data_IF_308063331581
#
_entry.id   IF_308063331581
#
_cell.length_a   1.000
_cell.length_b   1.000
_cell.length_c   1.000
_cell.angle_alpha   90.00
_cell.angle_beta   90.00
_cell.angle_gamma   90.00
#
_symmetry.space_group_name_H-M   'P 1'
#
loop_
_entity.id
_entity.type
_entity.pdbx_description
1 polymer ?
#
# COMPACT_ATOMS: atom_id res chain seq x y z
N UNK A 1 2.81 -13.25 50.27
CA UNK A 1 3.21 -12.92 51.82
C UNK A 1 4.89 -13.51 51.91
N UNK A 2 5.90 -13.38 52.91
CA UNK A 2 7.07 -13.71 53.39
C UNK A 2 6.70 -15.25 53.34
N UNK A 3 7.99 -16.17 53.45
CA UNK A 3 9.43 -15.74 53.47
C UNK A 3 10.04 -17.11 52.49
N UNK A 4 11.48 -16.52 52.28
CA UNK A 4 12.57 -17.93 51.48
C UNK A 4 12.59 -19.01 52.46
N UNK A 5 13.25 -19.85 51.53
CA UNK A 5 14.46 -21.47 52.35
C UNK A 5 15.00 -21.27 51.10
N UNK A 6 16.43 -21.59 50.87
CA UNK A 6 17.57 -21.17 49.57
C UNK A 6 17.51 -22.98 49.96
N UNK A 7 17.71 -23.64 48.77
CA UNK A 7 18.56 -24.74 48.15
C UNK A 7 19.63 -24.36 47.40
N UNK A 8 20.63 -24.47 47.58
CA UNK A 8 22.36 -24.38 46.76
C UNK A 8 22.70 -24.10 45.43
N UNK A 9 22.91 -23.47 45.00
CA UNK A 9 23.18 -23.05 43.54
C UNK A 9 23.15 -22.57 43.13
N UNK A 10 23.24 -21.10 42.48
CA UNK A 10 23.50 -20.58 41.17
C UNK A 10 22.45 -19.75 40.54
N UNK A 11 22.11 -18.52 41.20
CA UNK A 11 21.34 -17.93 40.15
C UNK A 11 19.59 -18.08 40.17
N UNK A 12 18.70 -17.12 41.16
CA UNK A 12 17.53 -17.34 41.12
C UNK A 12 17.03 -16.04 39.98
N UNK A 13 16.17 -16.29 39.03
CA UNK A 13 15.72 -14.99 38.49
C UNK A 13 14.97 -14.05 39.04
N UNK A 14 15.32 -12.39 38.74
CA UNK A 14 14.71 -11.44 39.34
C UNK A 14 12.96 -11.90 39.24
N UNK A 15 12.78 -11.02 40.91
CA UNK A 15 10.95 -11.41 40.48
C UNK A 15 10.74 -9.89 40.20
N UNK A 16 10.24 -9.91 38.87
CA UNK A 16 9.67 -8.72 38.50
C UNK A 16 8.20 -8.24 39.45
N UNK A 17 8.45 -7.16 39.48
CA UNK A 17 7.52 -6.62 40.31
C UNK A 17 6.36 -6.36 38.73
N UNK A 18 5.04 -7.03 39.04
CA UNK A 18 4.03 -6.04 37.56
C UNK A 18 3.85 -4.50 38.23
N UNK A 19 3.98 -4.09 36.92
CA UNK A 19 3.46 -2.15 36.98
C UNK A 19 2.11 -2.27 37.02
N UNK A 20 1.14 -1.34 38.09
CA UNK A 20 -0.22 -1.38 37.77
C UNK A 20 0.22 0.24 36.63
N UNK A 21 -0.61 -0.28 35.76
CA UNK A 21 -1.15 1.00 34.69
C UNK A 21 -3.01 0.81 34.22
N UNK A 22 -3.17 1.73 34.90
CA UNK A 22 -4.47 2.48 34.76
C UNK A 22 -5.09 2.75 33.65
N UNK A 23 -6.26 2.77 33.27
CA UNK A 23 -6.62 2.28 31.56
C UNK A 23 -6.71 3.80 30.39
N UNK A 24 -6.46 2.93 29.24
CA UNK A 24 -6.68 4.08 27.94
C UNK A 24 -8.07 4.11 27.94
N UNK A 25 -9.02 4.92 28.14
CA UNK A 25 -10.63 5.06 27.53
C UNK A 25 -10.27 6.07 26.30
N UNK A 26 -10.69 5.17 25.20
CA UNK A 26 -11.18 5.74 23.47
C UNK A 26 -10.82 5.13 22.58
N UNK A 27 -11.82 3.93 22.07
CA UNK A 27 -12.21 3.37 21.08
C UNK A 27 -12.66 4.61 20.12
N UNK A 28 -11.98 5.34 19.03
CA UNK A 28 -12.77 5.86 18.07
C UNK A 28 -11.66 5.50 17.10
N UNK A 29 -11.56 6.01 15.55
CA UNK A 29 -10.04 6.29 14.68
C UNK A 29 -9.61 7.70 15.49
N UNK A 30 -8.00 7.03 15.77
CA UNK A 30 -7.60 8.22 16.00
C UNK A 30 -7.42 9.23 15.61
N UNK A 31 -7.44 10.72 16.34
CA UNK A 31 -7.31 11.95 15.41
C UNK A 31 -5.94 11.95 14.62
N UNK A 32 -4.63 10.95 14.73
CA UNK A 32 -3.75 10.64 13.60
C UNK A 32 -3.70 10.27 13.00
N UNK A 33 -4.98 8.84 12.86
CA UNK A 33 -5.30 8.22 11.53
C UNK A 33 -6.19 9.11 11.12
N UNK A 34 -6.84 9.71 11.43
CA UNK A 34 -7.80 11.06 10.39
C UNK A 34 -6.96 11.75 9.91
N UNK A 35 -5.91 12.56 10.60
CA UNK A 35 -4.83 13.54 10.14
C UNK A 35 -4.68 12.42 8.76
N UNK A 36 -3.80 11.52 8.93
CA UNK A 36 -3.21 10.32 8.36
C UNK A 36 -4.35 10.15 7.00
N UNK A 37 -5.68 10.36 7.13
CA UNK A 37 -6.69 10.04 5.78
C UNK A 37 -6.13 11.30 5.51
N UNK A 38 -6.58 12.24 6.07
CA UNK A 38 -6.62 13.33 5.21
C UNK A 38 -5.43 14.28 4.16
N UNK A 39 -3.93 13.76 5.01
CA UNK A 39 -3.03 13.69 3.84
C UNK A 39 -3.12 12.88 2.62
N UNK A 40 -3.30 11.04 3.04
CA UNK A 40 -3.30 10.48 2.29
C UNK A 40 -4.49 11.48 0.58
N UNK A 41 -5.60 11.94 1.15
CA UNK A 41 -6.86 12.47 0.57
C UNK A 41 -6.19 13.60 -0.26
N UNK A 42 -5.65 14.63 0.30
CA UNK A 42 -4.98 15.61 -0.12
C UNK A 42 -3.67 15.18 -1.40
N UNK A 43 -3.30 14.50 -0.95
CA UNK A 43 -2.24 14.05 -2.07
C UNK A 43 -2.92 13.32 -3.14
N UNK A 44 -3.99 12.29 -2.60
CA UNK A 44 -5.02 11.85 -3.89
C UNK A 44 -6.15 13.50 -4.79
N UNK A 45 -5.92 14.56 -4.32
CA UNK A 45 -7.00 15.31 -4.83
C UNK A 45 -5.78 16.18 -5.67
N UNK A 46 -4.28 15.98 -5.02
CA UNK A 46 -3.50 17.57 -5.74
C UNK A 46 -3.26 18.39 -5.09
N UNK A 47 -4.12 18.56 -4.03
CA UNK A 47 -3.91 19.71 -2.76
C UNK A 47 -2.28 19.72 -1.66
N UNK A 48 -1.94 18.44 -1.79
CA UNK A 48 -0.57 18.06 -1.20
C UNK A 48 0.51 17.35 -2.42
N UNK A 49 1.23 18.37 -3.17
CA UNK A 49 2.03 17.73 -4.12
C UNK A 49 3.03 17.04 -3.80
N UNK A 50 3.38 15.85 -4.58
CA UNK A 50 4.86 14.86 -4.43
C UNK A 50 5.59 15.20 -4.43
N UNK A 51 7.06 15.71 -3.62
CA UNK A 51 8.33 16.50 -3.65
C UNK A 51 7.84 17.88 -2.88
N UNK A 52 6.79 18.27 -2.70
CA UNK A 52 6.82 19.57 -2.37
C UNK A 52 6.68 19.69 -0.73
N UNK A 53 7.00 20.71 0.29
CA UNK A 53 7.15 21.02 1.35
C UNK A 53 6.40 21.57 2.01
N UNK A 54 5.73 21.00 2.88
CA UNK A 54 4.73 21.48 3.92
C UNK A 54 4.85 21.30 5.28
N UNK A 55 4.42 22.53 6.31
CA UNK A 55 4.45 22.73 6.92
C UNK A 55 3.64 21.87 8.36
N UNK A 56 3.80 21.16 9.01
CA UNK A 56 3.32 20.76 10.26
C UNK A 56 2.61 21.45 10.80
N UNK A 57 2.40 22.56 11.34
CA UNK A 57 1.87 23.66 12.09
C UNK A 57 0.70 23.98 11.38
N UNK A 58 0.97 24.91 9.97
CA UNK A 58 -0.26 24.97 9.40
C UNK A 58 -0.88 23.67 8.92
N UNK A 59 -0.69 22.26 8.87
CA UNK A 59 -1.63 21.59 8.58
C UNK A 59 -2.72 21.10 9.97
N UNK A 60 -1.73 21.48 11.03
CA UNK A 60 -2.58 21.46 12.41
C UNK A 60 -3.94 22.48 12.35
N UNK A 61 -3.37 23.47 11.99
CA UNK A 61 -4.37 24.80 11.97
C UNK A 61 -5.68 24.69 10.78
N UNK A 62 -5.14 24.11 9.91
CA UNK A 62 -6.25 23.58 8.41
C UNK A 62 -7.46 22.75 8.98
N UNK A 63 -6.37 21.63 9.87
CA UNK A 63 -7.50 20.55 10.15
C UNK A 63 -8.31 20.83 11.34
N UNK A 64 -7.96 21.75 12.62
CA UNK A 64 -8.62 22.37 13.35
C UNK A 64 -8.03 20.83 14.61
N UNK A 65 -6.96 20.29 14.85
CA UNK A 65 -6.54 19.93 15.74
C UNK A 65 -5.34 20.03 16.88
N UNK A 66 -4.88 19.62 17.20
CA UNK A 66 -3.57 19.78 18.31
C UNK A 66 -2.06 19.35 17.17
N UNK A 67 -1.13 19.58 17.41
CA UNK A 67 0.04 19.20 17.11
C UNK A 67 0.52 17.79 17.19
N UNK A 68 -0.20 16.98 18.25
CA UNK A 68 0.42 15.69 18.66
C UNK A 68 -0.31 14.83 17.63
N UNK A 69 -1.02 14.95 17.49
CA UNK A 69 -2.29 13.49 16.40
C UNK A 69 -1.29 14.12 14.72
N UNK A 70 -1.06 15.25 14.52
CA UNK A 70 -0.07 15.88 13.25
C UNK A 70 1.03 14.99 13.26
N UNK A 71 2.20 15.12 14.59
CA UNK A 71 2.88 14.98 14.55
C UNK A 71 2.97 13.12 14.44
N UNK A 72 1.96 12.47 15.25
CA UNK A 72 1.90 10.97 15.27
C UNK A 72 1.79 10.37 14.10
N UNK A 73 0.48 11.30 13.23
CA UNK A 73 0.39 10.82 11.64
C UNK A 73 1.68 10.49 11.29
N UNK A 74 2.56 12.24 10.83
CA UNK A 74 3.24 11.98 9.95
C UNK A 74 4.55 10.92 10.17
N UNK A 75 4.24 10.60 11.77
CA UNK A 75 5.37 9.84 11.74
C UNK A 75 5.23 8.20 10.99
N UNK A 76 4.14 7.78 11.16
CA UNK A 76 3.35 6.66 10.30
C UNK A 76 3.61 7.06 9.43
N UNK A 77 3.09 7.92 8.60
CA UNK A 77 3.22 7.92 7.15
C UNK A 77 4.52 7.96 6.17
N UNK A 78 5.99 8.61 7.15
CA UNK A 78 6.99 8.47 7.15
C UNK A 78 7.34 7.03 7.15
N UNK A 79 7.58 6.35 8.24
CA UNK A 79 7.44 4.97 7.94
C UNK A 79 7.04 3.79 7.00
N UNK A 80 5.98 4.13 6.63
CA UNK A 80 5.39 3.56 5.32
C UNK A 80 5.71 4.42 4.06
N UNK A 81 6.98 5.67 3.82
CA UNK A 81 7.27 6.16 2.99
C UNK A 81 6.46 7.27 2.13
N UNK A 82 5.51 7.82 2.59
CA UNK A 82 4.53 8.58 2.25
C UNK A 82 4.84 9.79 1.97
N UNK A 83 5.68 10.07 3.28
CA UNK A 83 6.41 11.76 3.53
C UNK A 83 7.79 11.24 4.12
N UNK A 84 8.53 12.41 3.74
CA UNK A 84 10.09 12.37 4.72
C UNK A 84 10.15 13.73 5.37
N UNK A 85 10.39 13.63 6.57
CA UNK A 85 10.48 14.36 7.78
C UNK A 85 10.93 15.35 7.46
N UNK A 86 10.87 16.53 7.21
CA UNK A 86 11.98 17.52 7.17
C UNK A 86 12.07 18.28 8.66
N UNK A 87 13.53 18.18 9.58
CA UNK A 87 13.93 18.71 10.60
C UNK A 87 14.02 20.17 10.41
N UNK A 88 12.59 20.79 11.40
CA UNK A 88 12.23 22.28 11.95
C UNK A 88 11.69 22.75 10.88
N UNK A 89 11.28 21.96 9.49
CA UNK A 89 10.52 22.70 8.15
C UNK A 89 9.24 22.14 8.47
N UNK A 90 9.33 20.88 8.47
CA UNK A 90 7.92 20.00 8.28
C UNK A 90 7.95 18.50 7.75
N UNK A 91 7.44 18.21 6.80
CA UNK A 91 7.50 17.28 5.89
C UNK A 91 6.94 17.35 4.25
N UNK A 92 7.69 16.76 3.65
CA UNK A 92 7.87 16.78 2.18
C UNK A 92 7.04 15.19 1.81
N UNK A 93 6.00 15.53 1.10
CA UNK A 93 5.14 14.10 -0.03
C UNK A 93 6.40 13.89 -0.65
N UNK A 94 6.52 12.44 -0.49
CA UNK A 94 7.64 11.21 -1.14
C UNK A 94 6.98 11.60 -2.87
N UNK A 95 8.30 11.77 -2.85
CA UNK A 95 8.29 11.38 -4.68
C UNK A 95 9.19 9.95 -5.50
N UNK A 96 8.69 8.70 -5.37
CA UNK A 96 9.44 7.51 -5.68
C UNK A 96 10.13 7.59 -7.25
N UNK A 97 11.46 7.05 -6.99
CA UNK A 97 12.08 7.23 -8.46
C UNK A 97 12.19 5.98 -9.20
N UNK A 98 12.29 6.45 -10.27
CA UNK A 98 11.92 4.45 -10.97
C UNK A 98 12.75 3.83 -10.53
N UNK A 99 13.70 3.76 -10.11
CA UNK A 99 14.40 2.30 -8.91
C UNK A 99 13.51 1.73 -8.00
N UNK A 100 12.70 3.02 -7.44
CA UNK A 100 11.90 2.49 -6.06
C UNK A 100 10.35 2.01 -6.48
N UNK A 101 10.23 2.59 -7.53
CA UNK A 101 9.08 1.96 -8.23
C UNK A 101 9.17 0.31 -8.55
N UNK A 102 10.51 0.00 -9.44
CA UNK A 102 11.03 -1.45 -9.32
C UNK A 102 11.05 -2.37 -8.31
N UNK A 103 11.52 -1.61 -7.16
CA UNK A 103 11.72 -2.16 -5.77
C UNK A 103 10.81 -2.27 -5.64
N UNK A 104 9.42 -1.70 -5.05
CA UNK A 104 8.16 -2.01 -5.16
C UNK A 104 7.14 -3.13 -5.48
N UNK A 105 7.94 -3.03 -6.93
CA UNK A 105 6.70 -3.90 -7.75
C UNK A 105 7.25 -5.08 -7.62
N UNK A 106 8.99 -5.86 -7.31
CA UNK A 106 9.74 -6.70 -6.70
C UNK A 106 8.71 -7.36 -5.53
N UNK A 107 8.57 -6.15 -5.04
CA UNK A 107 7.73 -6.75 -3.60
C UNK A 107 6.74 -7.41 -3.49
N UNK A 108 5.96 -6.31 -4.15
CA UNK A 108 4.68 -7.40 -4.47
C UNK A 108 4.77 -8.56 -5.14
N UNK A 109 5.58 -8.56 -6.31
CA UNK A 109 5.87 -10.29 -7.28
C UNK A 109 6.03 -10.87 -5.76
N UNK A 110 6.85 -10.74 -5.16
CA UNK A 110 7.08 -11.58 -4.16
C UNK A 110 5.96 -11.94 -2.83
N UNK A 111 4.90 -10.66 -2.92
CA UNK A 111 3.95 -11.38 -2.12
C UNK A 111 2.28 -11.75 -2.44
N UNK A 112 2.59 -10.97 -3.59
CA UNK A 112 1.06 -11.13 -3.85
C UNK A 112 0.67 -12.76 -4.79
N UNK A 113 1.62 -12.53 -5.91
CA UNK A 113 1.60 -13.96 -6.54
C UNK A 113 1.42 -15.31 -5.84
N UNK A 114 2.61 -15.66 -4.91
CA UNK A 114 2.43 -16.73 -3.85
C UNK A 114 0.62 -16.85 -3.45
N UNK A 115 0.18 -15.63 -2.99
CA UNK A 115 -1.08 -15.33 -2.20
C UNK A 115 -2.37 -15.92 -2.99
N UNK A 116 -2.06 -15.10 -4.59
CA UNK A 116 -3.22 -15.43 -5.24
C UNK A 116 -3.23 -17.08 -5.69
N UNK A 117 -1.77 -17.53 -6.13
CA UNK A 117 -1.88 -19.14 -6.49
C UNK A 117 -2.39 -20.23 -5.62
N UNK A 118 -2.54 -19.89 -4.11
CA UNK A 118 -2.72 -20.25 -2.77
C UNK A 118 -4.85 -20.50 -2.66
N UNK A 119 -4.69 -18.71 -3.02
CA UNK A 119 -6.23 -18.60 -3.05
C UNK A 119 -7.44 -19.09 -4.12
N UNK A 120 -6.53 -19.34 -5.57
CA UNK A 120 -7.04 -19.98 -6.47
C UNK A 120 -7.32 -21.50 -6.07
N UNK A 121 -6.61 -22.23 -5.28
CA UNK A 121 -6.53 -23.52 -5.39
C UNK A 121 -7.77 -23.89 -4.35
N UNK A 122 -8.44 -23.04 -3.61
CA UNK A 122 -9.80 -23.45 -2.42
C UNK A 122 -10.26 -21.61 -2.41
N UNK A 123 -11.15 -21.36 -3.12
CA UNK A 123 -11.32 -19.55 -3.56
C UNK A 123 -12.50 -20.13 -2.07
N UNK A 124 -12.17 -18.75 -0.65
CA UNK A 124 -13.43 -18.70 0.14
C UNK A 124 -14.64 -18.31 -0.38
N UNK A 125 -15.92 -18.82 0.29
CA UNK A 125 -17.32 -18.54 -0.55
C UNK A 125 -17.36 -17.52 -0.70
N UNK A 126 -17.60 -16.84 -1.87
CA UNK A 126 -18.39 -15.51 -1.94
C UNK A 126 -17.08 -14.11 -2.55
N UNK A 127 -16.05 -14.62 -2.42
CA UNK A 127 -14.73 -14.33 -3.01
C UNK A 127 -15.06 -13.84 -4.72
N UNK A 128 -15.53 -15.10 -5.07
CA UNK A 128 -15.41 -14.98 -6.49
C UNK A 128 -16.79 -13.71 -7.07
N UNK A 129 -17.63 -13.49 -6.58
CA UNK A 129 -18.76 -13.13 -6.83
C UNK A 129 -18.14 -11.19 -6.27
N UNK A 130 -17.64 -11.39 -5.09
CA UNK A 130 -17.28 -9.59 -4.59
C UNK A 130 -16.04 -9.56 -6.01
N UNK A 131 -15.29 -10.34 -6.31
CA UNK A 131 -14.28 -9.97 -7.75
C UNK A 131 -14.68 -9.54 -8.34
N UNK A 132 -15.73 -10.00 -8.95
CA UNK A 132 -16.56 -9.64 -9.98
C UNK A 132 -17.35 -8.51 -9.98
N UNK A 133 -17.97 -7.60 -8.50
CA UNK A 133 -18.48 -6.76 -8.46
C UNK A 133 -17.46 -5.77 -8.51
N UNK A 134 -16.52 -5.56 -8.30
CA UNK A 134 -15.50 -4.95 -8.03
C UNK A 134 -14.72 -4.50 -9.95
N UNK A 135 -14.99 -6.01 -10.43
CA UNK A 135 -14.20 -5.67 -11.54
C UNK A 135 -15.63 -4.60 -12.74
N UNK A 136 -16.81 -5.00 -12.39
CA UNK A 136 -18.23 -4.36 -12.87
C UNK A 136 -17.80 -2.85 -12.50
N UNK A 137 -17.84 -2.51 -11.40
CA UNK A 137 -17.33 -1.08 -10.51
C UNK A 137 -16.03 -0.13 -11.31
N UNK A 138 -15.47 -1.24 -11.40
CA UNK A 138 -14.24 -0.65 -12.38
C UNK A 138 -14.33 -0.09 -14.21
N UNK A 139 -15.32 -0.91 -14.63
CA UNK A 139 -15.79 -0.95 -15.58
C UNK A 139 -16.80 0.37 -15.83
N UNK A 140 -17.44 0.35 -14.90
CA UNK A 140 -18.71 1.58 -14.80
C UNK A 140 -17.65 2.62 -14.80
N UNK A 141 -17.04 2.85 -13.70
CA UNK A 141 -15.64 3.89 -13.18
C UNK A 141 -15.03 4.73 -14.97
N UNK A 142 -14.50 3.51 -15.51
CA UNK A 142 -13.82 3.69 -16.42
C UNK A 142 -14.73 4.20 -17.83
N UNK A 143 -15.92 3.54 -18.00
CA UNK A 143 -16.99 4.54 -18.87
C UNK A 143 -17.20 5.82 -18.40
N UNK A 144 -17.41 6.42 -17.08
CA UNK A 144 -17.89 7.75 -16.89
C UNK A 144 -16.35 8.38 -16.47
N UNK A 145 -15.18 8.13 -16.65
CA UNK A 145 -14.03 8.68 -16.44
C UNK A 145 -13.62 8.91 -15.47
N UNK A 146 -14.46 8.53 -14.38
CA UNK A 146 -13.70 8.69 -12.88
C UNK A 146 -12.71 7.77 -12.24
N UNK A 147 -11.53 8.34 -12.72
CA UNK A 147 -10.60 7.41 -12.41
C UNK A 147 -10.02 7.03 -10.48
N UNK A 148 -10.89 8.08 -10.02
CA UNK A 148 -10.55 8.13 -8.68
C UNK A 148 -11.59 6.85 -7.92
N UNK A 149 -13.03 6.41 -8.43
CA UNK A 149 -13.52 5.56 -8.23
C UNK A 149 -12.94 4.70 -8.42
N UNK A 150 -12.74 4.46 -10.11
CA UNK A 150 -12.09 2.98 -10.61
C UNK A 150 -10.47 2.64 -9.59
N UNK A 151 -9.76 3.64 -9.61
CA UNK A 151 -8.48 3.66 -8.24
C UNK A 151 -9.14 2.64 -6.77
N UNK A 152 -10.07 3.22 -6.44
CA UNK A 152 -10.59 2.60 -5.19
C UNK A 152 -10.97 1.06 -5.29
N UNK A 153 -11.95 0.80 -6.63
CA UNK A 153 -12.19 -0.94 -6.85
C UNK A 153 -10.57 -1.55 -7.36
N UNK A 154 -10.28 -0.95 -8.11
CA UNK A 154 -8.77 -1.67 -8.17
C UNK A 154 -8.19 -1.98 -6.76
N UNK A 155 -8.01 -1.15 -6.21
CA UNK A 155 -7.64 -1.84 -4.88
C UNK A 155 -8.08 -2.32 -3.58
N UNK A 156 -9.71 -2.32 -4.15
CA UNK A 156 -10.84 -3.11 -3.20
C UNK A 156 -10.37 -4.52 -3.90
N UNK A 157 -10.44 -4.90 -5.03
CA UNK A 157 -9.56 -6.28 -5.83
C UNK A 157 -8.73 -7.05 -5.08
N UNK A 158 -8.18 -6.04 -5.61
CA UNK A 158 -6.52 -6.84 -5.11
C UNK A 158 -6.58 -7.14 -3.10
N UNK A 159 -6.67 -6.06 -2.23
CA UNK A 159 -7.15 -6.58 -1.29
C UNK A 159 -8.71 -7.44 -0.46
N UNK A 160 -9.18 -7.86 -2.00
CA UNK A 160 -10.30 -9.23 -1.63
C UNK A 160 -9.32 -10.56 -1.53
N UNK A 161 -8.32 -10.48 -2.51
CA UNK A 161 -7.62 -12.02 -2.82
C UNK A 161 -6.67 -12.00 -1.55
N UNK A 162 -6.06 -10.50 -1.12
CA UNK A 162 -4.68 -10.74 0.18
C UNK A 162 -6.01 -11.29 1.24
N UNK A 163 -6.61 -10.76 1.79
CA UNK A 163 -7.54 -11.01 2.47
C UNK A 163 -7.96 -12.35 2.84
N UNK A 164 -8.19 -12.77 1.46
CA UNK A 164 -8.72 -14.79 1.76
C UNK A 164 -7.46 -15.16 1.67
N UNK A 165 -6.28 -14.66 1.29
CA UNK A 165 -5.03 -15.02 1.61
C UNK A 165 -4.55 -15.48 3.25
N UNK A 166 -5.57 -14.90 4.19
CA UNK A 166 -5.28 -15.20 5.46
C UNK A 166 -4.01 -14.53 6.11
N UNK A 167 -3.19 -13.83 5.82
CA UNK A 167 -2.43 -12.91 6.14
C UNK A 167 -2.33 -11.51 6.04
N UNK A 168 -2.94 -10.98 7.42
CA UNK A 168 -3.28 -9.52 7.73
C UNK A 168 -2.01 -8.46 7.50
N UNK A 169 -0.53 -9.17 7.83
CA UNK A 169 0.57 -8.12 7.95
C UNK A 169 0.90 -8.09 6.42
N UNK A 170 0.66 -9.02 5.71
CA UNK A 170 1.08 -9.39 3.82
C UNK A 170 -0.01 -8.48 3.71
N UNK A 171 -0.92 -8.38 3.98
CA UNK A 171 -2.18 -7.37 2.79
C UNK A 171 -1.90 -6.01 3.80
N UNK A 172 -1.34 -5.67 4.67
CA UNK A 172 -0.73 -4.60 5.25
C UNK A 172 0.06 -3.62 4.37
N UNK A 173 1.47 -4.63 4.48
CA UNK A 173 2.55 -4.00 3.60
C UNK A 173 2.08 -4.18 2.36
N UNK A 174 1.20 -4.73 1.75
CA UNK A 174 0.93 -4.59 0.17
C UNK A 174 0.21 -3.47 0.22
N UNK A 175 -0.83 -3.07 0.60
CA UNK A 175 -1.12 -1.98 0.99
C UNK A 175 -0.56 -0.35 0.76
N UNK A 176 0.64 -0.68 2.10
CA UNK A 176 1.38 0.67 2.01
C UNK A 176 2.33 0.59 0.47
N UNK A 177 3.06 -0.50 -0.32
CA UNK A 177 3.47 -0.75 -1.28
C UNK A 177 3.21 0.42 -2.62
N UNK A 178 1.52 -0.08 -2.46
CA UNK A 178 0.73 0.63 -3.61
C UNK A 178 0.03 1.78 -3.03
N UNK A 179 0.01 2.72 -2.07
CA UNK A 179 0.10 4.09 -1.21
C UNK A 179 1.36 4.45 -2.04
N UNK A 180 2.90 4.33 -1.74
CA UNK A 180 3.62 4.48 -2.56
C UNK A 180 3.45 4.86 -3.82
N UNK A 181 3.38 4.01 -4.95
CA UNK A 181 3.21 3.91 -6.09
C UNK A 181 1.90 4.87 -6.38
N UNK A 182 1.09 5.22 -6.13
CA UNK A 182 0.07 6.10 -6.49
C UNK A 182 0.47 7.63 -5.86
N UNK A 183 1.57 7.71 -5.14
CA UNK A 183 2.48 9.19 -5.03
C UNK A 183 2.32 9.52 -6.12
N UNK A 184 2.82 9.09 -7.30
CA UNK A 184 3.01 9.12 -8.81
C UNK A 184 1.75 9.97 -9.69
N UNK A 185 0.81 9.94 -8.94
CA UNK A 185 -0.35 9.99 -9.90
C UNK A 185 -1.68 9.10 -9.65
N UNK A 186 -2.79 9.51 -9.66
CA UNK A 186 -3.89 8.20 -10.55
C UNK A 186 -3.14 7.73 -11.87
N UNK A 187 -2.57 6.45 -11.98
CA UNK A 187 -2.12 5.90 -12.69
C UNK A 187 -1.29 6.45 -14.06
N UNK A 188 -1.15 5.09 -14.50
CA UNK A 188 -1.01 5.46 -16.08
C UNK A 188 -1.87 6.20 -17.34
N UNK A 189 -3.29 5.90 -16.55
CA UNK A 189 -4.33 6.36 -17.72
C UNK A 189 -4.09 7.83 -18.08
N UNK A 190 -4.48 8.04 -19.33
CA UNK A 190 -4.09 9.08 -20.34
C UNK A 190 -3.06 9.32 -20.68
N UNK A 191 -1.71 8.32 -20.36
CA UNK A 191 -0.52 8.68 -20.46
C UNK A 191 0.09 7.48 -21.25
N UNK A 192 -0.24 6.06 -21.24
CA UNK A 192 0.04 4.95 -21.57
C UNK A 192 -1.03 4.10 -21.39
N UNK A 193 -2.59 3.90 -21.35
CA UNK A 193 -2.99 3.42 -21.33
C UNK A 193 -4.60 3.97 -20.63
N UNK A 194 -5.36 3.31 -21.05
CA UNK A 194 -6.90 4.01 -20.79
C UNK A 194 -7.31 3.05 -19.67
N UNK A 195 -8.44 3.58 -19.12
CA UNK A 195 -9.16 2.91 -17.78
C UNK A 195 -9.43 1.37 -17.97
N UNK A 196 -10.49 1.14 -19.21
CA UNK A 196 -10.65 0.06 -19.61
C UNK A 196 -9.77 -1.34 -19.66
N UNK A 197 -8.25 -0.81 -20.26
CA UNK A 197 -7.25 -1.31 -20.38
C UNK A 197 -6.67 -2.14 -18.98
N UNK A 198 -6.47 -1.77 -17.89
CA UNK A 198 -6.44 -1.34 -17.01
C UNK A 198 -7.67 -2.73 -16.10
N UNK A 199 -8.78 -2.52 -16.37
CA UNK A 199 -9.76 -2.84 -15.67
C UNK A 199 -9.97 -4.73 -16.90
N UNK A 200 -9.58 -4.83 -17.63
CA UNK A 200 -9.05 -5.45 -18.34
C UNK A 200 -8.05 -6.71 -17.82
N UNK A 201 -7.05 -6.08 -17.72
CA UNK A 201 -5.72 -6.71 -17.01
C UNK A 201 -6.25 -7.48 -15.61
N UNK A 202 -6.72 -7.37 -14.97
CA UNK A 202 -7.38 -7.95 -13.85
C UNK A 202 -8.73 -9.32 -14.42
N UNK A 203 -9.38 -9.11 -15.39
CA UNK A 203 -10.07 -10.39 -15.52
C UNK A 203 -9.19 -11.79 -15.17
N UNK A 204 -8.38 -11.45 -16.49
CA UNK A 204 -7.25 -13.10 -16.21
C UNK A 204 -7.18 -13.75 -14.81
N UNK A 205 -6.75 -12.96 -14.12
CA UNK A 205 -6.83 -12.93 -12.65
C UNK A 205 -7.94 -13.73 -12.27
N UNK A 206 -8.86 -12.63 -12.07
CA UNK A 206 -10.28 -13.56 -11.81
C UNK A 206 -10.94 -14.57 -11.79
N UNK A 207 -10.63 -14.86 -13.28
CA UNK A 207 -11.42 -16.29 -14.07
C UNK A 207 -10.41 -17.42 -13.55
N UNK A 208 -9.15 -17.16 -13.11
CA UNK A 208 -8.40 -18.24 -12.76
C UNK A 208 -8.54 -18.46 -11.23
N UNK A 209 -8.83 -17.45 -10.42
CA UNK A 209 -9.76 -17.95 -9.34
C UNK A 209 -10.79 -18.68 -9.65
N UNK A 210 -11.72 -18.23 -10.53
CA UNK A 210 -13.00 -18.64 -10.75
C UNK A 210 -13.23 -20.38 -10.97
N UNK A 211 -12.34 -20.77 -11.90
CA UNK A 211 -11.67 -21.94 -12.79
C UNK A 211 -11.11 -22.77 -11.75
N UNK A 212 -10.87 -22.42 -10.10
CA UNK A 212 -9.74 -23.03 -9.28
C UNK A 212 -8.44 -23.61 -10.04
N UNK A 213 -8.12 -22.16 -10.85
CA UNK A 213 -6.84 -22.77 -11.35
C UNK A 213 -5.05 -22.07 -10.95
N UNK A 214 -4.79 -22.38 -9.71
CA UNK A 214 -3.67 -22.10 -9.37
C UNK A 214 -2.75 -21.14 -10.07
N UNK A 215 -1.86 -22.26 -11.14
CA UNK A 215 -0.69 -21.76 -12.28
C UNK A 215 -1.30 -20.65 -13.16
N UNK A 216 -2.63 -20.38 -13.47
CA UNK A 216 -2.92 -19.61 -13.90
C UNK A 216 -2.81 -18.16 -13.77
N UNK A 217 -3.36 -18.54 -11.93
CA UNK A 217 -3.74 -17.08 -10.95
C UNK A 217 -2.36 -16.48 -10.93
N UNK A 218 -1.45 -17.50 -10.89
CA UNK A 218 -0.18 -16.78 -10.47
C UNK A 218 0.75 -15.96 -11.87
N UNK A 219 0.58 -16.77 -12.79
CA UNK A 219 0.98 -16.35 -14.10
C UNK A 219 0.29 -15.19 -14.71
N UNK A 220 -0.53 -14.71 -14.48
CA UNK A 220 -1.94 -13.81 -14.88
C UNK A 220 -1.98 -12.54 -13.87
N UNK A 221 -1.41 -12.75 -12.38
CA UNK A 221 -1.01 -11.52 -11.48
C UNK A 221 0.27 -11.36 -11.76
N UNK A 222 1.54 -12.50 -11.61
CA UNK A 222 2.63 -12.49 -12.24
C UNK A 222 2.37 -10.75 -13.78
N UNK A 223 2.09 -11.48 -14.94
CA UNK A 223 2.13 -10.50 -15.73
C UNK A 223 1.62 -9.26 -15.97
N UNK A 224 0.24 -9.02 -15.18
CA UNK A 224 -0.06 -7.66 -14.31
C UNK A 224 0.66 -7.10 -14.02
N UNK A 225 1.26 -7.68 -12.75
CA UNK A 225 2.25 -6.54 -12.00
C UNK A 225 3.67 -6.14 -12.57
N UNK A 226 3.79 -7.29 -13.48
CA UNK A 226 4.89 -6.77 -14.66
C UNK A 226 4.82 -5.90 -15.51
N UNK A 227 3.59 -5.87 -16.29
CA UNK A 227 3.52 -4.88 -16.95
C UNK A 227 2.78 -4.00 -16.42
N UNK A 228 2.30 -3.44 -15.34
CA UNK A 228 1.74 -2.22 -14.58
C UNK A 228 3.21 -1.43 -13.95
N UNK A 229 4.20 -2.34 -13.76
CA UNK A 229 5.44 -1.69 -12.85
C UNK A 229 6.22 -1.15 -13.81
N UNK A 230 6.47 -1.81 -15.09
CA UNK A 230 7.71 -1.45 -16.36
C UNK A 230 6.84 -0.19 -16.61
N UNK A 231 5.79 -0.29 -17.20
CA UNK A 231 4.90 1.25 -17.58
C UNK A 231 5.51 2.67 -16.28
N UNK A 232 4.80 2.05 -15.13
CA UNK A 232 5.16 3.69 -14.43
C UNK A 232 6.64 3.98 -14.04
N UNK A 233 7.97 2.71 -14.11
CA UNK A 233 9.34 2.99 -14.19
C UNK A 233 9.63 3.95 -15.77
N UNK A 234 8.67 3.47 -16.90
CA UNK A 234 9.17 4.24 -17.95
C UNK A 234 8.64 5.61 -17.71
N UNK A 235 7.48 5.96 -17.12
CA UNK A 235 6.85 7.03 -16.89
C UNK A 235 7.93 8.34 -15.75
N UNK A 236 8.16 7.61 -14.77
CA UNK A 236 8.99 7.94 -13.60
C UNK A 236 10.31 8.44 -14.42
N UNK A 237 10.75 7.36 -15.53
CA UNK A 237 11.81 7.77 -16.13
C UNK A 237 11.97 8.86 -16.78
N UNK A 238 11.01 9.13 -17.58
CA UNK A 238 10.66 10.14 -18.33
C UNK A 238 10.32 11.86 -17.76
N UNK A 239 10.22 11.63 -16.20
CA UNK A 239 9.78 13.18 -15.54
C UNK A 239 11.01 13.47 -14.99
N UNK A 240 11.90 12.20 -14.22
CA UNK A 240 12.54 12.38 -13.81
C UNK A 240 14.71 12.50 -14.03
N UNK A 241 14.69 11.58 -15.11
CA UNK A 241 16.12 11.28 -15.71
C UNK A 241 16.18 11.48 -16.96
N UNK A 242 15.21 12.66 -17.45
CA UNK A 242 14.87 13.36 -19.00
C UNK A 242 14.60 11.80 -20.20
N UNK A 243 14.39 10.76 -19.64
CA UNK A 243 14.02 9.56 -20.59
C UNK A 243 15.53 8.54 -20.79
N UNK A 244 16.57 9.31 -20.28
CA UNK A 244 17.77 8.92 -20.24
C UNK A 244 18.27 6.98 -20.01
N UNK A 245 17.54 6.50 -18.96
CA UNK A 245 17.79 5.43 -18.59
C UNK A 245 17.02 4.33 -19.27
N UNK A 246 17.80 3.45 -19.61
CA UNK A 246 17.05 1.75 -19.99
C UNK A 246 16.28 1.30 -19.20
N UNK A 247 14.78 1.33 -19.37
CA UNK A 247 13.85 0.61 -18.17
C UNK A 247 14.09 -0.44 -18.00
N UNK A 248 14.44 -0.88 -19.23
CA UNK A 248 14.32 -2.55 -19.35
C UNK A 248 15.51 -3.45 -18.64
N UNK A 249 16.81 -2.70 -18.91
CA UNK A 249 17.99 -2.75 -17.78
C UNK A 249 17.80 -2.34 -16.51
N UNK A 250 17.53 -1.51 -16.17
CA UNK A 250 16.54 -0.82 -14.77
C UNK A 250 16.01 -2.51 -13.89
N UNK A 251 15.08 -2.61 -14.73
CA UNK A 251 13.95 -3.58 -14.36
C UNK A 251 14.33 -4.84 -14.21
N UNK A 252 14.92 -5.62 -15.27
CA UNK A 252 16.15 -6.70 -15.45
C UNK A 252 16.82 -6.48 -13.77
N UNK A 253 17.53 -5.32 -13.68
CA UNK A 253 18.74 -5.44 -12.39
C UNK A 253 17.70 -5.65 -11.17
N UNK A 254 16.61 -5.00 -11.13
CA UNK A 254 16.04 -4.88 -9.68
C UNK A 254 14.90 -6.22 -9.57
N UNK A 255 14.26 -6.68 -10.42
CA UNK A 255 13.11 -7.74 -10.41
C UNK A 255 13.89 -9.15 -10.74
N UNK A 256 15.06 -8.88 -11.57
CA UNK A 256 15.11 -10.35 -11.86
C UNK A 256 14.10 -11.14 -12.73
N UNK A 257 14.21 -10.66 -14.26
CA UNK A 257 13.07 -11.55 -14.99
C UNK A 257 14.25 -12.10 -16.83
#
# INVERSE_FOLDING_TARGET
>A
MLLVKAAAGGRYHRRVSTPVLPPLGGSARSLADQVAAAIRDGVRTGALVPGALYSAYQLADDLGVSRSPVREALLRLAETGMVVLERNRGFRVHRPGPREVAEVFHLRLLLEVPVVERVAAAPPAGLVDALYEELRAMSAAAAAGDETTFMAHDQRLHDHVLLAGGNRRLASSVAHLRDVTRLLGASTVGQSRDLAAVADEHRPVVRAIETRDPDAAARAMREHLVHTGRLLVHQENEVLADGTRDVEALWAEVVGD
#
